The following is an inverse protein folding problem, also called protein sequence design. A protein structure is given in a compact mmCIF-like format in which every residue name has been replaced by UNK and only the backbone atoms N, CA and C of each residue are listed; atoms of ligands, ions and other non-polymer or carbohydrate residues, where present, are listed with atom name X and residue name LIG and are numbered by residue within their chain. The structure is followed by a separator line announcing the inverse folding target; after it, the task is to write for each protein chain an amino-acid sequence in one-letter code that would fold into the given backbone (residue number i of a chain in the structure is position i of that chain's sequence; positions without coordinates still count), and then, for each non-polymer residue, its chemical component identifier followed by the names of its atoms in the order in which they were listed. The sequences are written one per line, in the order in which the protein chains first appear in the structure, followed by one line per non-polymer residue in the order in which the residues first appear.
data_IF_043035157609
#
_entry.id   IF_043035157609
#
_cell.length_a   1.000
_cell.length_b   1.000
_cell.length_c   1.000
_cell.angle_alpha   90.00
_cell.angle_beta   90.00
_cell.angle_gamma   90.00
#
_symmetry.space_group_name_H-M   'P 1'
#
loop_
_entity.id
_entity.type
_entity.pdbx_description
1 polymer ?
#
# COMPACT_ATOMS: atom_id res chain seq x y z
N UNK A 1 -7.41 -6.05 -6.84
CA UNK A 1 -6.76 -5.64 -5.88
C UNK A 1 -7.07 -6.76 -4.75
N UNK A 2 -5.65 -7.15 -4.02
CA UNK A 2 -5.87 -7.93 -3.05
C UNK A 2 -5.06 -8.09 -2.20
N UNK A 3 -5.35 -8.11 -0.48
CA UNK A 3 -4.39 -8.17 0.66
C UNK A 3 -4.56 -9.34 1.22
N UNK A 4 -3.03 -9.34 1.72
CA UNK A 4 -2.52 -10.27 2.54
C UNK A 4 -1.86 -10.32 3.92
N UNK A 5 -2.59 -10.74 4.86
CA UNK A 5 -2.13 -10.77 6.27
C UNK A 5 -1.79 -12.35 6.80
N UNK A 6 -1.46 -12.13 8.06
CA UNK A 6 -1.08 -13.10 8.72
C UNK A 6 -2.98 -13.48 9.28
N UNK A 7 -2.82 -14.81 9.59
CA UNK A 7 -4.20 -15.16 10.21
C UNK A 7 -4.75 -14.18 11.46
N UNK A 8 -5.98 -13.52 11.49
CA UNK A 8 -6.29 -12.88 12.37
C UNK A 8 -6.18 -11.28 12.66
N UNK A 9 -5.34 -11.35 11.67
CA UNK A 9 -5.48 -9.56 11.34
C UNK A 9 -6.41 -9.05 9.96
N UNK A 10 -6.82 -9.61 9.35
CA UNK A 10 -8.06 -8.86 8.56
C UNK A 10 -8.61 -8.23 8.79
N UNK A 11 -9.13 -7.96 10.43
CA UNK A 11 -10.19 -6.63 10.86
C UNK A 11 -9.46 -5.24 10.79
N UNK A 12 -8.17 -5.45 10.55
CA UNK A 12 -6.94 -4.35 10.96
C UNK A 12 -6.67 -3.52 9.28
N UNK A 13 -6.57 -4.86 8.16
CA UNK A 13 -6.45 -4.14 6.95
C UNK A 13 -7.31 -3.33 6.36
N UNK A 14 -8.84 -2.54 6.70
CA UNK A 14 -9.77 -2.04 6.24
C UNK A 14 -8.98 -1.10 5.25
N UNK A 15 -8.41 -0.03 6.05
CA UNK A 15 -8.11 1.39 6.12
C UNK A 15 -6.84 0.93 4.83
N UNK A 16 -5.93 0.35 4.73
CA UNK A 16 -4.85 -0.07 3.59
C UNK A 16 -5.94 0.06 2.28
N UNK A 17 -6.86 -0.92 2.07
CA UNK A 17 -7.19 -1.38 1.39
C UNK A 17 -7.88 -0.06 0.48
N UNK A 18 -8.68 0.63 1.06
CA UNK A 18 -9.23 2.01 1.12
C UNK A 18 -7.84 2.87 0.76
N UNK A 19 -7.08 3.37 1.12
CA UNK A 19 -5.56 4.25 0.85
C UNK A 19 -5.71 3.39 -0.44
N UNK A 20 -5.29 2.28 -1.17
CA UNK A 20 -4.86 1.65 -2.40
C UNK A 20 -5.76 2.33 -3.16
N UNK A 21 -6.69 1.98 -3.06
CA UNK A 21 -7.74 2.12 -4.24
C UNK A 21 -8.03 4.06 -4.44
N UNK A 22 -7.78 4.97 -2.95
CA UNK A 22 -7.53 6.57 -2.93
C UNK A 22 -6.30 6.67 -3.79
N UNK A 23 -5.24 5.56 -3.59
CA UNK A 23 -4.02 6.68 -4.19
C UNK A 23 -4.30 5.88 -5.93
N UNK A 24 -4.82 5.02 -6.36
CA UNK A 24 -4.81 4.81 -7.56
C UNK A 24 -5.61 5.88 -8.45
N UNK A 25 -6.88 5.76 -7.88
CA UNK A 25 -7.72 7.45 -8.24
C UNK A 25 -7.33 8.26 -8.41
N UNK A 26 -6.57 8.90 -7.44
CA UNK A 26 -5.99 10.08 -7.50
C UNK A 26 -4.55 10.18 -8.55
N UNK A 27 -4.25 8.72 -8.99
CA UNK A 27 -2.88 8.84 -10.31
C UNK A 27 -3.49 8.99 -11.28
N UNK A 28 -4.72 7.94 -11.32
CA UNK A 28 -5.30 8.39 -12.61
C UNK A 28 -6.04 10.01 -12.89
N UNK A 29 -6.55 10.87 -11.73
CA UNK A 29 -7.41 11.57 -12.03
C UNK A 29 -6.42 12.93 -12.29
N UNK A 30 -5.11 12.73 -11.17
CA UNK A 30 -4.18 13.80 -11.36
C UNK A 30 -3.06 13.70 -12.23
N UNK A 31 -2.81 12.51 -13.05
CA UNK A 31 -1.54 12.58 -13.98
C UNK A 31 -1.99 11.60 -15.31
N UNK A 32 -3.09 11.20 -15.00
CA UNK A 32 -3.84 9.97 -16.17
C UNK A 32 -2.77 8.90 -16.12
N UNK A 33 -2.37 8.46 -15.49
CA UNK A 33 -1.26 7.06 -14.70
C UNK A 33 -2.34 6.16 -14.46
N UNK A 34 -3.28 5.18 -15.47
CA UNK A 34 -3.42 3.81 -15.19
C UNK A 34 -2.74 3.02 -14.49
N UNK A 35 -3.18 1.82 -13.86
CA UNK A 35 -2.35 0.78 -13.50
C UNK A 35 -2.55 -0.50 -14.46
N UNK A 36 -0.95 -0.83 -15.16
CA UNK A 36 -1.27 -1.68 -15.88
C UNK A 36 -0.75 -3.10 -16.41
N UNK A 37 -1.66 -3.66 -14.71
CA UNK A 37 -1.70 -5.09 -14.41
C UNK A 37 -2.91 -6.09 -13.96
N UNK A 38 -3.64 -6.96 -14.20
CA UNK A 38 -4.68 -6.99 -13.92
C UNK A 38 -5.06 -7.41 -12.40
N UNK A 39 -4.15 -7.51 -11.73
CA UNK A 39 -3.66 -8.08 -10.58
C UNK A 39 -2.87 -6.90 -9.64
N UNK A 40 -3.26 -5.91 -8.41
CA UNK A 40 -2.02 -5.54 -7.48
C UNK A 40 -2.31 -5.98 -6.41
N UNK A 41 -1.74 -6.89 -5.43
CA UNK A 41 -1.56 -7.66 -4.94
C UNK A 41 -0.15 -6.68 -3.53
N UNK A 42 -0.88 -6.63 -2.00
CA UNK A 42 -0.38 -6.33 -0.87
C UNK A 42 0.17 -7.04 -0.02
N UNK A 43 1.18 -7.63 0.17
CA UNK A 43 1.67 -8.60 1.56
C UNK A 43 1.88 -7.78 2.91
N UNK A 44 1.07 -7.48 3.99
CA UNK A 44 1.86 -7.13 5.31
C UNK A 44 2.64 -8.61 5.92
N UNK A 45 4.14 -8.01 6.50
CA UNK A 45 4.99 -8.76 7.33
C UNK A 45 5.41 -8.07 8.87
N UNK A 46 5.42 -8.63 9.67
CA UNK A 46 5.67 -8.22 11.08
C UNK A 46 7.18 -7.27 11.07
N UNK A 47 8.37 -8.19 10.07
CA UNK A 47 9.36 -8.56 10.65
C UNK A 47 10.12 -7.91 9.36
N UNK A 48 9.92 -6.70 8.86
CA UNK A 48 10.67 -6.06 7.75
C UNK A 48 11.44 -5.05 8.15
N UNK A 49 13.20 -4.69 7.31
CA UNK A 49 13.53 -4.20 7.44
C UNK A 49 13.52 -2.45 6.93
N UNK A 50 12.71 -2.88 6.68
CA UNK A 50 12.11 -1.39 5.08
C UNK A 50 11.22 -1.32 5.76
N UNK A 51 10.36 0.73 5.54
CA UNK A 51 8.78 0.34 5.78
C UNK A 51 7.74 -0.41 4.99
N UNK A 52 8.27 -0.27 3.80
CA UNK A 52 7.63 -1.31 2.82
C UNK A 52 8.37 -1.58 1.23
N UNK A 53 8.31 -1.67 0.61
CA UNK A 53 9.01 -2.11 -0.58
C UNK A 53 8.03 -2.27 -1.87
N UNK A 54 8.33 -1.80 -3.45
CA UNK A 54 7.58 -1.14 -3.92
C UNK A 54 7.70 -2.49 -4.91
N UNK A 55 7.77 -4.03 -4.94
CA UNK A 55 7.95 -5.14 -5.85
C UNK A 55 6.78 -4.93 -6.59
N UNK A 56 6.82 -4.69 -8.01
CA UNK A 56 6.00 -4.92 -9.64
C UNK A 56 4.54 -5.83 -9.25
N UNK A 57 3.44 -5.21 -8.91
CA UNK A 57 2.68 -5.99 -8.83
C UNK A 57 2.22 -6.93 -7.30
N UNK A 58 3.31 -7.04 -6.67
CA UNK A 58 3.35 -7.52 -5.28
C UNK A 58 4.05 -6.48 -4.07
N UNK A 59 3.48 -5.34 -3.74
CA UNK A 59 4.33 -4.95 -2.71
C UNK A 59 4.48 -5.35 -1.39
N UNK A 60 5.44 -5.23 -0.81
CA UNK A 60 5.48 -5.93 0.58
C UNK A 60 5.54 -4.81 1.51
N UNK A 61 4.97 -4.99 2.74
CA UNK A 61 4.69 -3.46 3.40
C UNK A 61 4.89 -4.09 5.07
N UNK A 62 5.79 -3.37 5.69
CA UNK A 62 5.98 -3.66 7.06
C UNK A 62 4.37 -3.37 7.70
N UNK A 63 3.75 -4.59 8.82
CA UNK A 63 2.59 -4.91 9.27
C UNK A 63 2.26 -3.55 9.83
N UNK A 64 3.26 -2.68 10.38
CA UNK A 64 3.07 -0.99 11.09
C UNK A 64 2.12 -0.21 9.79
N UNK A 65 2.43 -0.29 8.55
CA UNK A 65 2.09 0.66 7.84
C UNK A 65 0.72 -0.17 7.26
N UNK A 66 0.26 -0.83 7.58
CA UNK A 66 -0.83 -1.71 6.73
C UNK A 66 -2.08 -1.97 8.31
N UNK A 67 -1.79 -2.45 9.12
CA UNK A 67 -2.62 -2.60 10.14
C UNK A 67 -3.13 -2.13 11.01
N UNK A 68 -4.70 -0.93 10.81
CA UNK A 68 -5.02 -0.22 11.64
C UNK A 68 -6.24 -0.70 12.68
N UNK A 69 -6.35 -0.54 13.85
CA UNK A 69 -7.71 -0.62 14.35
C UNK A 69 -8.40 0.82 15.11
N UNK A 70 -9.42 1.42 14.83
CA UNK A 70 -10.04 2.38 15.55
C UNK A 70 -9.88 2.03 17.11
N UNK A 71 -9.75 1.16 17.45
CA UNK A 71 -9.44 1.44 19.48
C UNK A 71 -7.99 1.04 19.51
N UNK A 72 -7.21 0.89 18.80
CA UNK A 72 -5.59 1.46 19.10
C UNK A 72 -4.96 1.90 18.33
N UNK A 73 -5.18 2.33 17.10
CA UNK A 73 -4.63 3.29 16.04
C UNK A 73 -4.78 4.75 16.40
N UNK A 74 -3.41 5.81 16.29
CA UNK A 74 -3.90 6.83 16.53
C UNK A 74 -4.30 7.44 14.94
N UNK A 75 -4.73 8.85 14.83
CA UNK A 75 -4.93 9.19 13.86
C UNK A 75 -3.69 9.20 12.69
N UNK A 76 -2.56 9.47 13.92
CA UNK A 76 -1.44 9.49 12.81
C UNK A 76 -0.74 8.19 12.25
N UNK A 77 -1.21 6.97 12.60
CA UNK A 77 -1.27 5.81 12.05
C UNK A 77 -2.35 5.48 10.63
N UNK A 78 -2.94 6.44 10.98
CA UNK A 78 -3.76 6.10 9.51
C UNK A 78 -3.32 6.99 8.84
N UNK A 79 -2.77 8.09 8.79
CA UNK A 79 -2.18 8.99 8.01
C UNK A 79 -0.82 8.60 7.53
N UNK A 80 -0.03 7.79 8.49
CA UNK A 80 0.94 7.09 8.04
C UNK A 80 0.80 6.10 7.07
N UNK A 81 -0.01 5.73 7.22
CA UNK A 81 -0.71 4.26 6.33
C UNK A 81 -0.80 4.87 4.78
N UNK A 82 -2.14 5.29 5.32
CA UNK A 82 -2.32 6.18 3.60
C UNK A 82 -0.98 6.72 3.37
N UNK A 83 0.14 7.52 3.37
CA UNK A 83 0.84 8.17 3.20
C UNK A 83 1.91 6.97 2.29
N UNK A 84 2.32 6.07 3.32
CA UNK A 84 2.99 5.05 2.70
C UNK A 84 2.51 3.84 1.34
N UNK A 85 1.49 4.07 1.96
CA UNK A 85 0.28 3.00 0.81
C UNK A 85 0.43 3.75 -0.93
N UNK A 86 0.35 4.63 -0.92
CA UNK A 86 -0.08 5.52 -1.91
C UNK A 86 1.82 5.95 -2.34
N UNK A 87 2.74 6.24 -1.39
CA UNK A 87 4.08 6.30 -1.79
C UNK A 87 4.55 5.30 -2.46
N UNK A 88 4.11 3.68 -2.31
CA UNK A 88 4.61 2.56 -2.84
C UNK A 88 3.75 2.43 -4.22
N UNK A 89 2.19 2.71 -4.19
CA UNK A 89 1.44 2.73 -5.58
C UNK A 89 2.36 3.82 -6.74
N UNK A 90 2.68 4.66 -5.49
CA UNK A 90 2.96 5.94 -7.30
C UNK A 90 4.55 5.16 -7.65
N UNK A 91 5.17 4.25 -7.06
CA UNK A 91 6.70 3.87 -7.43
C UNK A 91 6.05 2.60 -8.94
N UNK A 92 4.24 2.43 -9.33
CA UNK A 92 4.47 2.02 -10.10
C UNK A 92 4.92 2.44 -11.69
N UNK A 93 4.52 3.53 -11.10
CA UNK A 93 4.91 4.37 -12.52
C UNK A 93 6.78 5.08 -12.69
N UNK A 94 6.60 5.96 -11.30
CA UNK A 94 8.22 6.22 -10.82
C UNK A 94 9.03 5.24 -10.69
N UNK A 95 9.82 4.74 -10.71
CA UNK A 95 10.57 3.62 -10.49
C UNK A 95 10.52 2.14 -10.95
N UNK A 96 9.30 1.63 -11.44
CA UNK A 96 9.07 0.54 -11.76
C UNK A 96 9.31 0.59 -13.07
N UNK A 97 8.16 1.45 -13.66
CA UNK A 97 8.01 1.66 -15.33
C UNK A 97 8.70 2.68 -16.12
N UNK A 98 9.25 3.32 -15.61
CA UNK A 98 10.62 4.01 -15.57
C UNK A 98 11.89 3.67 -14.53
N UNK A 99 12.81 3.48 -14.48
CA UNK A 99 13.78 2.98 -13.70
C UNK A 99 15.12 3.70 -13.32
N UNK A 100 15.60 3.68 -12.72
CA UNK A 100 16.98 4.41 -12.28
C UNK A 100 18.16 3.84 -13.56
N UNK A 101 19.12 4.34 -14.03
CA UNK A 101 19.75 3.71 -14.85
C UNK A 101 21.47 3.37 -14.16
#
# INVERSE_FOLDING_TARGET
LELYVDRGNLDRAPWAMTSLKNSMKWDEERFGLEYDLDIYMIVAVDFFNMGAMENKGLNIFNSKYVLARTDTATDKDYLDIERVIGHEYFHNWTGNRVTCR
#
